data_IF_726595707105
#
_entry.id   IF_726595707105
#
_cell.length_a   1.000
_cell.length_b   1.000
_cell.length_c   1.000
_cell.angle_alpha   90.00
_cell.angle_beta   90.00
_cell.angle_gamma   90.00
#
_symmetry.space_group_name_H-M   'P 1'
#
loop_
_entity.id
_entity.type
_entity.pdbx_description
1 polymer ?
#
# COMPACT_ATOMS: atom_id res chain seq x y z
N UNK A 1 -28.29 12.06 10.98
CA UNK A 1 -26.69 11.38 12.05
C UNK A 1 -25.89 10.93 11.47
N UNK A 2 -24.92 10.88 11.50
CA UNK A 2 -23.38 9.96 10.53
C UNK A 2 -23.78 8.93 10.31
N UNK A 3 -24.67 7.87 10.87
CA UNK A 3 -24.94 6.77 10.43
C UNK A 3 -25.62 6.57 9.19
N UNK A 4 -26.47 7.49 9.03
CA UNK A 4 -27.63 7.45 7.79
C UNK A 4 -26.75 8.02 6.52
N UNK A 5 -25.48 8.89 6.84
CA UNK A 5 -24.68 8.83 5.20
C UNK A 5 -23.97 8.15 4.99
N UNK A 6 -23.44 7.22 6.49
CA UNK A 6 -22.54 6.13 5.80
C UNK A 6 -23.73 5.25 5.25
N UNK A 7 -24.57 4.91 5.77
CA UNK A 7 -25.05 3.78 5.10
C UNK A 7 -25.84 4.15 3.37
N UNK A 8 -25.97 5.43 3.29
CA UNK A 8 -26.22 5.73 1.88
C UNK A 8 -25.02 6.01 0.77
N UNK A 9 -23.76 5.93 1.29
CA UNK A 9 -22.24 5.91 1.03
C UNK A 9 -22.56 4.77 0.83
N UNK A 10 -22.87 3.90 1.15
CA UNK A 10 -22.21 1.91 1.37
C UNK A 10 -23.57 1.01 0.06
N UNK A 11 -24.52 1.86 0.33
CA UNK A 11 -25.53 1.46 -0.98
C UNK A 11 -25.43 2.04 -2.12
N UNK A 12 -25.08 3.06 -2.43
CA UNK A 12 -24.36 4.03 -3.87
C UNK A 12 -23.33 3.23 -3.84
N UNK A 13 -22.03 2.81 -3.24
CA UNK A 13 -20.99 2.17 -4.14
C UNK A 13 -21.81 0.50 -4.62
N UNK A 14 -22.62 -0.08 -3.30
CA UNK A 14 -22.89 -1.22 -3.77
C UNK A 14 -23.82 -0.98 -5.26
N UNK A 15 -24.58 -0.17 -5.63
CA UNK A 15 -25.08 0.16 -6.56
C UNK A 15 -24.04 0.19 -7.78
N UNK A 16 -23.54 1.00 -7.35
CA UNK A 16 -22.29 1.59 -8.67
C UNK A 16 -21.65 0.31 -9.36
N UNK A 17 -21.49 -0.53 -8.41
CA UNK A 17 -20.83 -2.08 -8.66
C UNK A 17 -20.94 -3.06 -9.38
N UNK A 18 -22.69 -2.84 -9.45
CA UNK A 18 -23.65 -4.10 -9.11
C UNK A 18 -23.76 -5.00 -10.57
N UNK A 19 -23.17 -3.75 -11.49
CA UNK A 19 -22.64 -4.47 -13.22
C UNK A 19 -21.47 -5.01 -13.11
N UNK A 20 -20.03 -4.82 -12.31
CA UNK A 20 -19.46 -5.10 -12.06
C UNK A 20 -19.06 -6.88 -12.64
N UNK A 21 -18.90 -7.10 -13.86
CA UNK A 21 -18.94 -8.87 -14.33
C UNK A 21 -17.68 -9.39 -12.81
N UNK A 22 -16.77 -8.98 -12.24
CA UNK A 22 -16.30 -9.78 -11.32
C UNK A 22 -17.12 -9.96 -9.93
N UNK A 23 -17.06 -10.97 -9.36
CA UNK A 23 -17.52 -10.86 -7.87
C UNK A 23 -17.08 -9.85 -7.06
N UNK A 24 -18.21 -9.46 -6.17
CA UNK A 24 -17.67 -8.34 -5.27
C UNK A 24 -18.17 -8.41 -3.76
N UNK A 25 -17.27 -8.34 -3.16
CA UNK A 25 -18.17 -8.16 -1.61
C UNK A 25 -17.25 -7.03 -0.90
N UNK A 26 -17.70 -6.33 0.05
CA UNK A 26 -18.40 -4.39 0.56
C UNK A 26 -18.34 -5.01 2.02
N UNK A 27 -18.17 -4.42 3.12
CA UNK A 27 -18.16 -4.27 4.27
C UNK A 27 -18.86 -3.50 4.57
N UNK A 28 -19.06 -2.69 6.17
CA UNK A 28 -19.71 -1.85 6.35
C UNK A 28 -18.39 -0.56 6.74
N UNK A 29 -17.89 0.75 6.96
CA UNK A 29 -17.67 1.44 7.08
C UNK A 29 -17.39 1.27 8.64
N UNK A 30 -15.93 0.84 8.62
CA UNK A 30 -15.23 1.07 10.20
C UNK A 30 -15.24 1.94 11.28
N UNK A 31 -15.45 1.33 12.49
CA UNK A 31 -14.54 3.12 13.52
C UNK A 31 -14.38 3.36 13.10
N UNK A 32 -13.28 3.56 12.47
CA UNK A 32 -11.31 4.16 11.94
C UNK A 32 -12.10 4.99 10.53
N UNK A 33 -13.52 4.37 9.84
CA UNK A 33 -14.21 5.73 8.78
C UNK A 33 -13.57 4.47 7.36
N UNK A 34 -12.33 3.58 7.16
CA UNK A 34 -12.48 2.45 6.27
C UNK A 34 -13.40 1.45 5.46
N UNK A 35 -13.68 1.76 4.39
CA UNK A 35 -14.68 0.92 4.13
C UNK A 35 -13.67 -0.22 3.38
N UNK A 36 -13.77 -1.66 3.56
CA UNK A 36 -13.14 -2.67 3.08
C UNK A 36 -14.04 -3.61 1.96
N UNK A 37 -13.35 -3.92 0.89
CA UNK A 37 -13.81 -4.67 -0.63
C UNK A 37 -13.02 -5.20 -0.80
N UNK A 38 -13.38 -6.81 -1.21
CA UNK A 38 -13.01 -7.76 -2.19
C UNK A 38 -13.50 -7.41 -3.46
N UNK A 39 -12.63 -7.70 -4.82
CA UNK A 39 -13.22 -7.71 -6.13
C UNK A 39 -12.23 -8.97 -6.82
N UNK A 40 -13.10 -10.03 -6.87
CA UNK A 40 -11.91 -11.08 -7.84
C UNK A 40 -11.54 -10.65 -8.83
N UNK A 41 -10.33 -11.63 -9.35
CA UNK A 41 -9.71 -11.52 -10.76
C UNK A 41 -9.79 -11.88 -11.53
N UNK A 42 -9.54 -11.24 -12.63
CA UNK A 42 -10.38 -12.17 -13.64
C UNK A 42 -9.10 -12.05 -14.64
N UNK A 43 -8.66 -10.77 -14.89
CA UNK A 43 -7.32 -10.75 -15.38
C UNK A 43 -6.05 -9.97 -14.60
N UNK A 44 -5.21 -10.21 -14.93
CA UNK A 44 -3.70 -9.03 -14.98
C UNK A 44 -4.78 -7.99 -14.91
N UNK A 45 -3.75 -7.00 -13.48
CA UNK A 45 -4.39 -5.72 -13.58
C UNK A 45 -3.59 -4.62 -14.37
N UNK A 46 -3.84 -3.75 -15.02
CA UNK A 46 -3.39 -2.51 -15.51
C UNK A 46 -1.25 -2.20 -15.13
N UNK A 47 -2.04 -2.06 -13.87
CA UNK A 47 -0.74 -2.04 -13.20
C UNK A 47 0.59 -3.38 -13.15
N UNK A 48 0.49 -4.55 -13.60
CA UNK A 48 0.55 -5.51 -13.50
C UNK A 48 1.28 -5.69 -15.21
N UNK A 49 -0.16 -5.85 -16.43
CA UNK A 49 0.33 -5.33 -17.86
C UNK A 49 1.23 -4.53 -18.34
N UNK A 50 1.13 -2.92 -18.05
CA UNK A 50 1.62 -1.78 -18.56
C UNK A 50 2.35 -0.76 -17.66
N UNK A 51 2.40 -1.80 -16.22
CA UNK A 51 3.73 -0.57 -15.34
C UNK A 51 4.88 -1.82 -15.12
N UNK A 52 5.69 -1.16 -14.34
CA UNK A 52 7.05 -2.26 -13.85
C UNK A 52 7.29 -1.37 -12.30
N UNK A 53 8.32 -1.83 -11.63
CA UNK A 53 8.19 -1.83 -10.35
C UNK A 53 9.54 -0.11 -10.63
N UNK A 54 9.39 0.77 -10.02
CA UNK A 54 10.08 2.01 -10.12
C UNK A 54 11.42 1.47 -9.57
N UNK A 55 12.81 2.02 -10.51
CA UNK A 55 13.79 1.74 -10.31
C UNK A 55 14.39 2.32 -9.24
N UNK A 56 13.84 3.49 -8.69
CA UNK A 56 14.22 4.54 -7.66
C UNK A 56 14.35 3.84 -6.41
N UNK A 57 12.83 3.38 -6.04
CA UNK A 57 12.57 3.50 -4.71
C UNK A 57 12.00 1.81 -4.80
N UNK A 58 12.39 1.09 -5.92
CA UNK A 58 11.77 -0.39 -5.59
C UNK A 58 10.08 -0.49 -5.08
N UNK A 59 9.37 0.53 -5.38
CA UNK A 59 7.80 0.53 -5.43
C UNK A 59 7.25 1.06 -4.38
N UNK A 60 8.81 1.63 -3.02
CA UNK A 60 7.86 1.97 -1.54
C UNK A 60 7.33 3.48 -2.00
N UNK A 61 7.74 4.27 -2.89
CA UNK A 61 7.35 5.29 -3.26
C UNK A 61 8.03 6.89 -2.36
N UNK A 62 8.94 6.59 -1.76
CA UNK A 62 10.02 7.06 -0.75
C UNK A 62 10.82 6.70 -0.92
N UNK A 63 12.07 7.29 -0.94
CA UNK A 63 13.41 7.81 -0.69
C UNK A 63 13.80 8.05 0.54
N UNK A 64 15.07 7.37 1.14
CA UNK A 64 15.61 7.92 2.52
C UNK A 64 16.45 9.08 2.23
N UNK A 65 16.24 10.35 3.39
CA UNK A 65 16.73 11.19 3.09
C UNK A 65 18.46 11.17 2.84
N UNK A 66 19.14 11.66 2.80
CA UNK A 66 20.74 11.64 2.17
C UNK A 66 21.60 11.79 4.14
N UNK A 67 20.67 12.72 4.80
CA UNK A 67 21.85 12.28 6.35
C UNK A 67 21.53 11.44 7.00
N UNK A 68 20.12 10.74 6.90
CA UNK A 68 19.73 9.80 7.48
C UNK A 68 20.72 8.46 6.85
N UNK A 69 20.43 8.38 5.56
CA UNK A 69 21.02 7.47 4.80
C UNK A 69 22.74 7.34 4.88
N UNK A 70 23.59 8.84 4.91
CA UNK A 70 25.05 8.69 5.07
C UNK A 70 25.66 8.66 6.67
N UNK A 71 24.18 8.56 7.63
CA UNK A 71 24.70 7.97 8.72
C UNK A 71 24.76 6.51 9.29
N UNK A 72 23.63 6.10 8.46
CA UNK A 72 23.60 4.58 8.52
C UNK A 72 24.35 3.90 7.84
N UNK A 73 25.08 4.62 6.57
CA UNK A 73 26.46 3.91 6.02
C UNK A 73 27.66 3.82 6.82
N UNK A 74 27.49 5.29 7.63
CA UNK A 74 28.91 5.69 8.46
C UNK A 74 28.96 4.18 9.44
N UNK A 75 27.38 4.03 10.28
CA UNK A 75 27.42 3.29 11.20
C UNK A 75 27.61 1.72 11.15
N UNK A 76 27.63 1.54 9.74
CA UNK A 76 28.04 0.34 9.02
C UNK A 76 29.85 -0.17 8.82
N UNK A 77 30.08 1.26 8.51
CA UNK A 77 31.36 1.18 8.11
C UNK A 77 32.07 0.51 9.45
N UNK A 78 31.76 1.43 10.33
CA UNK A 78 32.46 1.56 11.78
C UNK A 78 32.09 -0.09 12.34
N UNK A 79 30.81 -0.68 12.27
CA UNK A 79 30.66 -1.46 12.24
C UNK A 79 31.77 -3.19 12.08
N UNK A 80 32.12 -2.78 11.00
CA UNK A 80 32.66 -3.76 9.68
C UNK A 80 34.17 -3.21 10.34
N UNK A 81 34.70 -2.04 10.76
CA UNK A 81 36.01 -1.60 11.52
C UNK A 81 36.76 -2.21 12.51
N UNK A 82 35.22 -2.26 13.28
CA UNK A 82 35.91 -2.92 14.59
C UNK A 82 35.91 -4.59 14.72
N UNK A 83 35.07 -4.95 13.60
CA UNK A 83 35.24 -6.74 13.34
C UNK A 83 36.98 -7.19 13.30
N UNK A 84 37.59 -6.43 12.61
CA UNK A 84 38.71 -6.81 12.08
C UNK A 84 40.40 -7.00 13.13
N UNK A 85 39.59 -5.43 14.76
CA UNK A 85 40.13 -5.32 15.06
C UNK A 85 40.53 -6.69 16.76
N UNK A 86 39.58 -7.63 16.55
CA UNK A 86 39.43 -9.37 17.31
C UNK A 86 39.80 -10.14 16.97
N UNK A 87 41.09 -10.47 15.83
CA UNK A 87 41.85 -11.36 15.91
C UNK A 87 42.95 -11.58 16.77
#
# INVERSE_FOLDING_TARGET
TPVRHQRAVENRLREAVRQDRARIQISHISRFGLLEMSRQRLSPSLGESSHHVCPRCSGTGTVRDNESLSLSILRLIDEEALKENTQ
#
